data_IF_934053652312
#
_entry.id   IF_934053652312
#
_cell.length_a   1.000
_cell.length_b   1.000
_cell.length_c   1.000
_cell.angle_alpha   90.00
_cell.angle_beta   90.00
_cell.angle_gamma   90.00
#
_symmetry.space_group_name_H-M   'P 1'
#
loop_
_entity.id
_entity.type
_entity.pdbx_description
1 polymer ?
#
# COMPACT_ATOMS: atom_id res chain seq x y z
N UNK A 1 -13.54 -18.09 -19.35
CA UNK A 1 -12.45 -16.61 -19.11
C UNK A 1 -10.85 -17.43 -19.26
N UNK A 2 -10.46 -16.45 -20.02
CA UNK A 2 -8.94 -17.10 -20.56
C UNK A 2 -7.85 -16.62 -19.40
N UNK A 3 -6.86 -16.91 -18.84
CA UNK A 3 -5.53 -17.00 -18.47
C UNK A 3 -5.12 -15.23 -17.95
N UNK A 4 -5.28 -14.48 -19.41
CA UNK A 4 -4.91 -12.76 -18.93
C UNK A 4 -6.19 -12.30 -18.07
N UNK A 5 -7.29 -12.84 -18.38
CA UNK A 5 -8.49 -11.98 -17.66
C UNK A 5 -8.64 -12.23 -16.33
N UNK A 6 -8.12 -13.44 -15.83
CA UNK A 6 -7.87 -13.52 -14.28
C UNK A 6 -6.86 -12.49 -13.82
N UNK A 7 -5.91 -12.23 -14.16
CA UNK A 7 -4.50 -11.56 -14.02
C UNK A 7 -4.80 -9.85 -13.96
N UNK A 8 -5.77 -9.70 -15.22
CA UNK A 8 -6.48 -8.38 -14.66
C UNK A 8 -7.21 -8.03 -13.84
N UNK A 9 -8.39 -9.00 -13.59
CA UNK A 9 -8.98 -8.77 -12.43
C UNK A 9 -8.80 -9.24 -10.97
N UNK A 10 -7.33 -9.67 -10.79
CA UNK A 10 -6.53 -9.85 -9.49
C UNK A 10 -5.88 -8.50 -9.36
N UNK A 11 -5.16 -7.86 -10.41
CA UNK A 11 -4.44 -6.85 -10.84
C UNK A 11 -5.33 -5.14 -10.12
N UNK A 12 -6.36 -5.25 -10.61
CA UNK A 12 -7.55 -4.22 -10.51
C UNK A 12 -8.04 -4.32 -9.03
N UNK A 13 -8.03 -5.34 -8.45
CA UNK A 13 -8.12 -5.57 -7.11
C UNK A 13 -7.29 -5.12 -6.16
N UNK A 14 -5.97 -5.26 -6.30
CA UNK A 14 -5.11 -4.85 -5.62
C UNK A 14 -4.62 -3.51 -5.52
N UNK A 15 -5.17 -3.19 -6.48
CA UNK A 15 -4.87 -1.35 -7.19
C UNK A 15 -6.26 -0.86 -6.07
N UNK A 16 -7.19 -1.77 -6.53
CA UNK A 16 -8.35 -0.61 -5.62
C UNK A 16 -8.05 -0.50 -4.55
N UNK A 17 -7.63 -1.90 -3.77
CA UNK A 17 -7.39 -2.23 -1.99
C UNK A 17 -6.64 -0.82 -2.12
N UNK A 18 -5.19 -1.37 -2.56
CA UNK A 18 -4.62 0.08 -2.03
C UNK A 18 -4.79 1.18 -2.18
N UNK A 19 -5.41 1.82 -3.33
CA UNK A 19 -5.98 2.81 -2.80
C UNK A 19 -7.02 3.53 -2.19
N UNK A 20 -7.96 2.46 -2.20
CA UNK A 20 -9.04 2.87 -1.03
C UNK A 20 -8.50 3.34 0.26
N UNK A 21 -7.12 3.06 0.69
CA UNK A 21 -7.03 3.04 2.21
C UNK A 21 -6.20 4.35 2.08
N UNK A 22 -5.68 5.33 1.40
CA UNK A 22 -5.70 6.36 1.98
C UNK A 22 -6.53 7.35 2.56
N UNK A 23 -7.47 7.11 1.88
CA UNK A 23 -9.25 7.69 1.69
C UNK A 23 -9.73 7.17 3.71
N UNK A 24 -9.33 6.19 3.88
CA UNK A 24 -10.48 5.44 5.08
C UNK A 24 -8.96 5.86 6.09
N UNK A 25 -7.95 5.75 6.21
CA UNK A 25 -7.14 6.91 7.25
C UNK A 25 -7.06 8.16 7.31
N UNK A 26 -7.81 8.39 6.19
CA UNK A 26 -8.23 10.18 6.90
C UNK A 26 -9.20 10.36 7.36
N UNK A 27 -10.14 9.51 6.96
CA UNK A 27 -12.07 9.50 7.38
C UNK A 27 -11.60 9.05 9.33
N UNK A 28 -10.18 8.32 9.49
CA UNK A 28 -10.25 8.25 10.44
C UNK A 28 -9.02 8.82 11.82
N UNK A 29 -8.96 10.05 11.08
CA UNK A 29 -7.94 10.94 11.53
C UNK A 29 -7.95 11.60 12.80
N UNK A 30 -9.32 11.55 12.95
CA UNK A 30 -10.21 12.28 14.43
C UNK A 30 -9.96 11.27 15.48
N UNK A 31 -10.25 10.05 15.26
CA UNK A 31 -10.53 8.43 16.31
C UNK A 31 -9.08 8.56 16.57
N UNK A 32 -7.71 8.54 15.50
CA UNK A 32 -6.67 8.19 15.70
C UNK A 32 -6.32 9.46 16.52
N UNK A 33 -6.66 10.65 16.40
CA UNK A 33 -6.17 11.42 17.17
C UNK A 33 -6.31 11.95 19.00
N UNK A 34 -8.05 11.26 19.22
CA UNK A 34 -8.15 10.99 20.36
C UNK A 34 -7.23 9.56 20.94
N UNK A 35 -7.18 8.48 20.35
CA UNK A 35 -6.37 7.22 20.55
C UNK A 35 -4.96 7.98 21.55
N UNK A 36 -4.22 8.71 20.54
CA UNK A 36 -2.85 8.93 20.71
C UNK A 36 -2.94 10.37 21.78
N UNK A 37 -3.49 10.70 22.16
CA UNK A 37 -4.19 11.91 22.95
C UNK A 37 -2.86 13.08 22.47
N UNK A 38 -2.94 13.00 21.07
CA UNK A 38 -2.21 13.92 20.36
C UNK A 38 -2.81 15.22 19.28
N UNK A 39 -1.90 16.16 19.07
CA UNK A 39 -2.58 17.32 18.40
C UNK A 39 -3.54 17.20 16.84
N UNK A 40 -3.52 18.20 16.23
CA UNK A 40 -4.40 17.64 14.73
C UNK A 40 -2.88 17.48 13.53
N UNK A 41 -1.64 18.39 14.01
CA UNK A 41 -0.68 18.29 13.60
C UNK A 41 0.13 16.90 13.45
N UNK A 42 -0.24 16.47 14.76
CA UNK A 42 0.46 14.71 14.51
C UNK A 42 0.01 14.03 13.62
N UNK A 43 -1.21 13.89 13.40
CA UNK A 43 -1.43 13.26 12.23
C UNK A 43 -1.26 13.59 10.66
N UNK A 44 -0.91 15.22 10.28
CA UNK A 44 -0.16 15.21 8.82
C UNK A 44 1.66 14.85 9.37
N UNK A 45 1.92 14.61 10.51
CA UNK A 45 2.92 13.61 10.24
C UNK A 45 3.22 12.13 10.48
N UNK A 46 1.75 11.67 10.55
CA UNK A 46 1.80 10.38 10.19
C UNK A 46 0.96 9.87 8.82
N UNK A 47 0.72 11.23 8.01
CA UNK A 47 0.54 11.27 6.53
C UNK A 47 1.78 11.10 6.18
N UNK A 48 2.80 12.21 6.11
CA UNK A 48 4.46 12.02 5.87
C UNK A 48 4.74 10.70 5.98
N UNK A 49 4.87 10.59 6.84
CA UNK A 49 5.79 9.22 7.32
C UNK A 49 5.27 7.54 7.26
N UNK A 50 3.84 7.64 6.11
CA UNK A 50 2.57 6.87 5.67
C UNK A 50 3.53 6.83 4.17
N UNK A 51 3.85 8.16 3.52
CA UNK A 51 4.13 8.45 1.99
C UNK A 51 5.37 8.14 1.85
N UNK A 52 5.99 8.40 2.96
CA UNK A 52 7.83 8.15 3.40
C UNK A 52 8.35 6.41 3.29
N UNK A 53 7.56 5.82 4.13
CA UNK A 53 7.51 4.85 3.52
C UNK A 53 6.89 3.71 2.55
N UNK A 54 6.15 4.31 1.83
CA UNK A 54 5.33 3.63 0.85
C UNK A 54 6.76 4.06 -0.12
N UNK A 55 7.11 5.10 -0.07
CA UNK A 55 8.49 5.27 -1.16
C UNK A 55 9.53 4.93 -1.20
N UNK A 56 9.97 4.23 0.31
CA UNK A 56 10.88 3.42 0.47
C UNK A 56 10.91 1.82 0.27
N UNK A 57 9.51 1.45 0.76
CA UNK A 57 9.08 0.32 -0.03
C UNK A 57 8.84 -0.07 -1.17
N UNK A 58 9.10 1.07 -1.93
CA UNK A 58 8.81 0.49 -3.71
C UNK A 58 9.69 0.45 -4.17
N UNK A 59 11.13 1.00 -3.54
CA UNK A 59 12.63 0.25 -4.38
C UNK A 59 13.29 -1.27 -4.22
N UNK A 60 13.13 -1.66 -3.03
CA UNK A 60 12.91 -3.21 -2.88
C UNK A 60 12.34 -3.88 -3.38
N UNK A 61 11.04 -3.82 -3.90
CA UNK A 61 9.78 -4.42 -4.31
C UNK A 61 10.08 -4.81 -6.20
N UNK A 62 10.33 -3.52 -6.37
CA UNK A 62 11.27 -3.65 -7.81
C UNK A 62 12.07 -4.72 -8.29
N UNK A 63 13.33 -4.75 -7.16
CA UNK A 63 14.55 -5.63 -7.56
C UNK A 63 13.95 -7.22 -6.92
N UNK A 64 12.92 -7.11 -5.92
CA UNK A 64 12.78 -8.74 -5.75
C UNK A 64 11.85 -9.49 -6.88
N UNK A 65 10.62 -8.17 -7.52
CA UNK A 65 9.85 -8.78 -9.15
C UNK A 65 10.65 -8.94 -10.03
N UNK A 66 11.81 -8.36 -10.03
CA UNK A 66 12.93 -8.26 -11.01
C UNK A 66 13.59 -10.22 -10.86
N UNK A 67 14.02 -10.70 -9.37
CA UNK A 67 13.97 -11.72 -9.08
C UNK A 67 13.13 -12.40 -9.09
N UNK A 68 12.27 -12.44 -9.76
CA UNK A 68 10.95 -13.31 -9.98
C UNK A 68 9.87 -13.92 -8.42
N UNK A 69 10.20 -12.97 -7.60
CA UNK A 69 9.67 -13.13 -6.25
C UNK A 69 8.28 -12.78 -5.85
N UNK A 70 7.61 -11.98 -7.27
CA UNK A 70 6.38 -12.00 -7.18
C UNK A 70 5.53 -12.11 -6.04
N UNK A 71 4.85 -13.33 -6.03
CA UNK A 71 3.95 -13.91 -5.42
C UNK A 71 4.04 -13.94 -3.80
N UNK A 72 5.59 -14.21 -3.84
CA UNK A 72 5.88 -14.57 -2.25
C UNK A 72 5.81 -12.57 -2.10
N UNK A 73 6.35 -11.86 -2.50
CA UNK A 73 6.63 -10.18 -2.12
C UNK A 73 5.14 -9.90 -1.93
N UNK A 74 4.13 -10.25 -2.72
CA UNK A 74 2.30 -10.09 -2.78
C UNK A 74 1.73 -10.79 -1.47
N UNK A 75 2.35 -11.92 -1.13
CA UNK A 75 2.22 -12.77 0.35
C UNK A 75 2.05 -12.31 1.59
N UNK A 76 3.37 -11.72 1.60
CA UNK A 76 4.29 -11.58 2.68
C UNK A 76 3.71 -9.70 2.71
N UNK A 77 3.69 -8.89 1.77
CA UNK A 77 2.87 -7.79 2.06
C UNK A 77 1.26 -7.55 2.27
N UNK A 78 0.77 -8.76 1.63
CA UNK A 78 -0.91 -8.93 2.33
C UNK A 78 -0.79 -9.37 3.45
N UNK A 79 -0.03 -10.03 4.04
CA UNK A 79 -0.14 -10.89 5.85
C UNK A 79 0.34 -9.63 6.77
N UNK A 80 1.54 -9.16 6.32
CA UNK A 80 2.07 -7.80 7.13
C UNK A 80 1.00 -6.97 7.41
N UNK A 81 0.41 -6.08 6.18
CA UNK A 81 -1.04 -5.45 5.83
C UNK A 81 -2.14 -5.52 6.50
N UNK A 82 -2.34 -7.04 6.90
CA UNK A 82 -3.42 -7.26 7.55
C UNK A 82 -3.12 -7.05 9.05
N UNK A 83 -1.90 -7.45 9.03
CA UNK A 83 -1.65 -7.45 10.70
C UNK A 83 -1.35 -6.40 11.47
N UNK A 84 -0.85 -5.18 10.54
CA UNK A 84 -0.64 -3.92 10.85
C UNK A 84 -1.97 -3.26 11.11
N UNK A 85 -3.02 -3.25 10.09
CA UNK A 85 -4.51 -3.30 10.04
C UNK A 85 -5.18 -3.57 11.59
N UNK A 86 -5.05 -4.97 12.37
CA UNK A 86 -4.83 -5.26 13.37
C UNK A 86 -4.57 -4.60 14.80
N UNK A 87 -3.09 -4.42 14.69
CA UNK A 87 -1.99 -3.59 15.46
C UNK A 87 -2.47 -1.98 15.80
N UNK A 88 -2.49 -1.26 14.86
CA UNK A 88 -2.50 0.01 14.78
C UNK A 88 -3.93 0.84 15.75
N UNK A 89 -4.83 0.38 15.87
CA UNK A 89 -5.72 0.45 16.76
C UNK A 89 -5.77 0.41 18.49
N UNK A 90 -4.50 -0.41 18.55
CA UNK A 90 -4.50 -1.17 19.81
C UNK A 90 -3.35 0.16 20.18
N UNK A 91 -2.52 0.39 19.78
CA UNK A 91 -1.49 1.64 20.09
C UNK A 91 -1.35 2.91 20.37
N UNK A 92 -1.51 3.18 21.90
CA UNK A 92 -1.74 4.32 22.05
C UNK A 92 -0.59 5.69 22.28
N UNK A 93 0.64 4.85 21.96
CA UNK A 93 1.83 5.49 21.70
C UNK A 93 2.29 6.08 20.16
N UNK A 94 2.29 7.51 20.14
CA UNK A 94 2.12 8.28 19.11
C UNK A 94 3.87 7.71 18.41
N UNK A 95 5.00 7.73 18.85
CA UNK A 95 6.07 7.21 18.10
C UNK A 95 6.13 5.58 17.59
N UNK A 96 4.92 4.78 18.51
CA UNK A 96 4.99 3.29 18.23
C UNK A 96 4.27 3.45 16.64
N UNK A 97 3.28 3.90 16.38
CA UNK A 97 2.29 4.19 15.49
C UNK A 97 2.92 4.79 14.80
N UNK A 98 4.00 6.05 15.15
CA UNK A 98 4.47 6.91 13.33
C UNK A 98 5.34 5.21 12.96
N UNK A 99 6.15 4.49 13.57
CA UNK A 99 6.66 3.18 12.76
C UNK A 99 5.62 2.31 12.44
N UNK A 100 4.73 1.85 13.07
CA UNK A 100 3.70 1.24 11.96
C UNK A 100 3.23 1.70 10.84
N UNK A 101 3.02 3.06 11.10
CA UNK A 101 2.22 3.68 9.67
C UNK A 101 3.84 3.30 8.64
N UNK A 102 4.31 3.53 9.07
CA UNK A 102 5.70 3.74 7.92
C UNK A 102 5.90 2.54 7.41
N UNK A 103 6.09 1.32 8.11
CA UNK A 103 5.76 -0.10 8.02
C UNK A 103 4.71 -0.08 7.00
N UNK A 104 3.36 -0.24 7.65
CA UNK A 104 1.98 0.50 6.67
C UNK A 104 2.07 0.95 5.09
N UNK A 105 3.23 1.90 5.12
CA UNK A 105 3.52 2.75 4.00
C UNK A 105 3.68 1.68 3.09
N UNK A 106 5.04 1.01 3.37
CA UNK A 106 6.24 0.12 2.73
C UNK A 106 5.20 -1.23 2.32
N UNK A 107 4.66 -1.45 2.61
CA UNK A 107 3.58 -2.78 2.37
C UNK A 107 2.64 -2.79 1.32
N UNK A 108 2.02 -1.34 1.64
CA UNK A 108 1.10 -0.81 0.73
C UNK A 108 2.01 -0.59 -0.65
N UNK A 109 2.78 -0.10 -0.40
CA UNK A 109 3.94 0.21 -1.87
C UNK A 109 3.98 -1.04 -2.51
N UNK A 110 4.56 -2.01 -1.78
CA UNK A 110 4.74 -3.63 -2.49
C UNK A 110 3.40 -4.43 -2.96
N UNK A 111 2.36 -3.94 -2.41
CA UNK A 111 1.03 -4.84 -3.13
C UNK A 111 0.68 -3.92 -4.85
N UNK A 112 0.77 -2.26 -4.37
CA UNK A 112 0.80 -1.26 -5.73
C UNK A 112 1.51 -1.47 -6.71
N UNK A 113 2.42 -2.03 -6.44
CA UNK A 113 4.20 -2.06 -7.15
C UNK A 113 3.78 -3.67 -8.13
N UNK A 114 3.30 -4.03 -7.28
CA UNK A 114 3.38 -5.73 -7.08
C UNK A 114 1.61 -5.86 -8.67
N UNK A 115 1.14 -5.10 -8.21
CA UNK A 115 -0.66 -4.72 -9.08
C UNK A 115 -0.20 -4.02 -10.39
N UNK A 116 0.27 -3.03 -10.51
CA UNK A 116 0.85 -2.41 -11.27
C UNK A 116 1.45 -3.12 -12.63
N UNK A 117 2.25 -3.89 -11.95
CA UNK A 117 3.03 -4.79 -12.40
C UNK A 117 3.08 -5.76 -12.97
N UNK A 118 2.15 -6.15 -12.56
CA UNK A 118 1.13 -7.35 -13.38
C UNK A 118 -0.22 -6.75 -14.19
N UNK A 119 -0.45 -5.78 -14.34
CA UNK A 119 -1.65 -5.54 -15.71
C UNK A 119 -0.43 -5.13 -16.59
N UNK A 120 0.60 -4.46 -16.40
CA UNK A 120 1.64 -3.49 -17.47
C UNK A 120 1.98 -5.14 -18.47
N UNK A 121 2.38 -6.64 -17.44
CA UNK A 121 2.54 -7.54 -18.08
C UNK A 121 1.60 -8.32 -19.20
N UNK A 122 0.47 -7.93 -18.61
CA UNK A 122 -1.26 -8.15 -18.87
C UNK A 122 -1.15 -7.82 -20.37
N UNK A 123 -1.02 -6.63 -20.60
CA UNK A 123 -1.62 -6.18 -21.60
C UNK A 123 -0.90 -4.83 -22.00
N UNK A 124 0.52 -5.91 -22.84
CA UNK A 124 1.60 -5.53 -23.88
C UNK A 124 1.27 -4.15 -24.74
N UNK A 125 0.18 -4.38 -25.66
CA UNK A 125 -0.31 -3.37 -26.18
C UNK A 125 -0.37 -2.06 -25.63
N UNK A 126 -1.22 -1.98 -24.37
CA UNK A 126 -1.42 -0.88 -23.67
C UNK A 126 -0.64 0.11 -22.47
N UNK A 127 0.81 -0.85 -22.36
CA UNK A 127 1.85 -0.32 -21.28
C UNK A 127 1.61 1.07 -21.17
N UNK A 128 1.53 1.85 -22.11
CA UNK A 128 1.18 3.25 -21.68
C UNK A 128 0.21 3.58 -20.99
N UNK A 129 -0.76 2.94 -21.55
CA UNK A 129 -2.13 3.47 -20.68
C UNK A 129 -2.74 3.17 -19.08
N UNK A 130 -1.65 1.95 -19.13
CA UNK A 130 -1.88 1.35 -17.68
C UNK A 130 -0.84 2.43 -16.73
N UNK A 131 0.05 3.08 -17.51
CA UNK A 131 0.86 4.10 -16.85
C UNK A 131 0.16 4.74 -16.71
N UNK A 132 -1.17 5.44 -16.74
CA UNK A 132 -2.16 6.92 -16.61
C UNK A 132 -3.13 6.18 -14.97
N UNK A 133 -3.07 5.54 -14.69
CA UNK A 133 -3.77 4.26 -13.67
C UNK A 133 -2.72 4.76 -12.28
N UNK A 134 -1.04 4.77 -12.61
CA UNK A 134 -0.20 5.65 -11.59
C UNK A 134 -0.52 6.92 -10.98
N UNK A 135 -1.16 7.59 -12.08
CA UNK A 135 -1.36 9.15 -11.17
C UNK A 135 -3.02 9.24 -10.53
N UNK A 136 -3.88 8.47 -10.32
CA UNK A 136 -5.18 8.34 -9.65
C UNK A 136 -5.36 7.92 -8.55
N UNK A 137 -3.99 7.20 -7.91
CA UNK A 137 -4.24 6.69 -6.43
C UNK A 137 -3.42 7.52 -5.90
#
# INVERSE_FOLDING_TARGET
>A
MTRSGYIKLDAYLLIGYSGLLTPLFAANAIQLSLQIRGRLGDIGLLYTVLSMGYVLGALPTGELLDRGLTKAVLLVSLLAFTGLLFFIPQVSSFWALVILVTFFGAFRSAISVVGNASLALADKNRAASNLNLLHIV
#
